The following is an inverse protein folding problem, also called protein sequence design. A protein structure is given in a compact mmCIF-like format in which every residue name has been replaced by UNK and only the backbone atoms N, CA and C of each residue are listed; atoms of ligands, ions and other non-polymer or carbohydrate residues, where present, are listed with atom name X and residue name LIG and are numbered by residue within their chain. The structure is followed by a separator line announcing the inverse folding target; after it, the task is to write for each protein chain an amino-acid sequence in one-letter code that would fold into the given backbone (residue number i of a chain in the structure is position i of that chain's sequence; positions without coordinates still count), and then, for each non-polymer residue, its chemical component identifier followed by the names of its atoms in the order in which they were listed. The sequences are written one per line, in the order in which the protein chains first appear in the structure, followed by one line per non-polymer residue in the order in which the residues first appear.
data_IF_539466083096
#
_entry.id   IF_539466083096
#
_cell.length_a   1.000
_cell.length_b   1.000
_cell.length_c   1.000
_cell.angle_alpha   90.00
_cell.angle_beta   90.00
_cell.angle_gamma   90.00
#
_symmetry.space_group_name_H-M   'P 1'
#
loop_
_entity.id
_entity.type
_entity.pdbx_description
1 polymer ?
#
# COMPACT_ATOMS: atom_id res chain seq x y z
N UNK A 1 -24.36 40.31 16.61
CA UNK A 1 -25.10 39.82 16.22
C UNK A 1 -23.80 38.35 15.55
N UNK A 2 -24.34 37.39 15.95
CA UNK A 2 -23.42 36.20 15.00
C UNK A 2 -23.53 35.85 13.91
N UNK A 3 -22.74 35.83 13.01
CA UNK A 3 -22.79 35.15 11.17
C UNK A 3 -21.78 33.95 10.87
N UNK A 4 -22.82 32.72 10.87
CA UNK A 4 -21.81 31.79 10.34
C UNK A 4 -21.92 31.18 8.83
N UNK A 5 -21.10 31.17 8.32
CA UNK A 5 -21.27 30.88 7.03
C UNK A 5 -20.23 29.31 7.04
N UNK A 6 -20.80 28.09 5.98
CA UNK A 6 -19.95 27.37 6.44
C UNK A 6 -20.29 26.47 4.64
N UNK A 7 -19.57 25.68 4.22
CA UNK A 7 -19.47 25.02 2.76
C UNK A 7 -19.11 23.78 3.04
N UNK A 8 -19.60 22.81 2.39
CA UNK A 8 -18.70 21.56 2.43
C UNK A 8 -18.66 21.46 0.89
N UNK A 9 -17.77 21.09 -0.06
CA UNK A 9 -17.46 19.98 -0.70
C UNK A 9 -17.41 18.55 -0.89
N UNK A 10 -17.65 17.68 -1.53
CA UNK A 10 -17.46 16.44 -1.94
C UNK A 10 -17.63 16.29 -3.18
N UNK A 11 -16.67 15.20 -3.96
CA UNK A 11 -16.72 14.49 -4.94
C UNK A 11 -15.92 13.18 -5.33
N UNK A 12 -16.03 12.68 -5.86
CA UNK A 12 -15.79 11.47 -6.41
C UNK A 12 -15.86 11.46 -8.04
N UNK A 13 -14.20 10.30 -8.18
CA UNK A 13 -14.27 10.10 -9.66
C UNK A 13 -13.62 8.84 -9.43
N UNK A 14 -14.16 7.84 -10.53
CA UNK A 14 -13.64 7.01 -11.04
C UNK A 14 -13.58 6.16 -12.53
N UNK A 15 -12.74 6.29 -12.90
CA UNK A 15 -12.80 5.68 -14.40
C UNK A 15 -12.67 4.12 -14.44
N UNK A 16 -13.17 3.29 -15.17
CA UNK A 16 -13.30 2.21 -15.63
C UNK A 16 -12.77 2.27 -17.07
N UNK A 17 -12.09 1.55 -17.56
CA UNK A 17 -11.01 1.04 -18.83
C UNK A 17 -12.25 -0.48 -19.62
N UNK A 18 -13.27 0.65 -20.35
CA UNK A 18 -14.49 -0.16 -21.14
C UNK A 18 -14.00 -1.13 -22.18
N UNK A 19 -13.20 -0.80 -23.07
CA UNK A 19 -13.16 -1.41 -24.15
C UNK A 19 -11.47 -1.14 -24.80
N UNK A 20 -10.74 -1.75 -25.42
CA UNK A 20 -9.89 -1.93 -25.34
C UNK A 20 -9.58 -2.17 -26.93
N UNK A 21 -8.64 -1.79 -27.36
CA UNK A 21 -8.84 -1.96 -28.85
C UNK A 21 -8.73 -3.39 -29.67
N UNK A 22 -9.28 -3.59 -30.82
CA UNK A 22 -9.82 -5.14 -31.50
C UNK A 22 -9.90 -6.06 -30.68
N UNK A 23 -11.15 -5.62 -29.10
CA UNK A 23 -12.05 -6.60 -28.72
C UNK A 23 -10.44 -7.35 -27.45
N UNK A 24 -9.49 -6.70 -27.41
CA UNK A 24 -8.52 -7.43 -26.46
C UNK A 24 -9.05 -7.14 -25.21
N UNK A 25 -8.73 -8.06 -24.20
CA UNK A 25 -9.24 -8.57 -22.68
C UNK A 25 -8.68 -7.64 -21.50
N UNK A 26 -7.40 -7.58 -22.00
CA UNK A 26 -6.42 -6.74 -21.01
C UNK A 26 -5.16 -6.21 -21.85
N UNK A 27 -4.65 -4.90 -21.10
CA UNK A 27 -3.44 -4.35 -21.93
C UNK A 27 -2.53 -4.00 -20.24
N UNK A 28 -1.85 -4.51 -20.50
CA UNK A 28 -0.07 -4.45 -19.32
C UNK A 28 -0.80 -4.13 -18.13
N UNK A 29 -1.75 -5.14 -18.04
CA UNK A 29 -2.37 -6.29 -17.11
C UNK A 29 -3.45 -5.46 -16.26
N UNK A 30 -3.59 -4.65 -17.19
CA UNK A 30 -5.15 -3.81 -16.55
C UNK A 30 -6.04 -4.29 -17.67
N UNK A 31 -7.78 -4.87 -17.13
CA UNK A 31 -8.00 -5.55 -17.67
C UNK A 31 -9.57 -4.80 -17.81
N UNK A 32 -10.36 -5.17 -19.00
CA UNK A 32 -11.85 -4.72 -19.13
C UNK A 32 -12.43 -4.67 -18.03
N UNK A 33 -13.41 -3.65 -17.85
CA UNK A 33 -13.79 -3.36 -16.22
C UNK A 33 -13.17 -3.12 -15.11
N UNK A 34 -11.73 -2.97 -15.38
CA UNK A 34 -11.07 -2.90 -14.23
C UNK A 34 -10.91 -0.83 -13.92
N UNK A 35 -10.45 -0.65 -12.44
CA UNK A 35 -10.55 0.84 -12.71
C UNK A 35 -8.75 1.59 -13.54
N UNK A 36 -9.44 2.10 -14.46
CA UNK A 36 -7.90 2.75 -14.92
C UNK A 36 -6.67 3.33 -14.36
N UNK A 37 -7.12 3.56 -12.78
CA UNK A 37 -6.27 3.78 -12.10
C UNK A 37 -5.62 3.01 -10.73
N UNK A 38 -6.01 1.44 -11.28
CA UNK A 38 -5.37 0.17 -10.86
C UNK A 38 -4.02 0.22 -10.88
N UNK A 39 -3.42 -0.26 -9.74
CA UNK A 39 -1.65 -0.52 -9.28
C UNK A 39 -1.77 -2.09 -9.97
N UNK A 40 -0.90 -2.77 -10.82
CA UNK A 40 -0.54 -3.99 -10.55
C UNK A 40 0.97 -4.78 -10.40
N UNK A 41 1.31 -4.55 -9.78
CA UNK A 41 2.20 -5.51 -9.68
C UNK A 41 3.13 -6.94 -8.92
N UNK A 42 3.88 -7.20 -9.24
CA UNK A 42 4.32 -8.75 -8.78
C UNK A 42 4.00 -8.67 -7.43
N UNK A 43 3.79 -9.91 -6.69
CA UNK A 43 3.71 -9.99 -5.13
C UNK A 43 4.30 -11.19 -4.53
N UNK A 44 4.37 -11.45 -3.31
CA UNK A 44 4.60 -12.63 -3.25
C UNK A 44 3.36 -13.18 -2.45
N UNK A 45 3.63 -14.47 -2.96
CA UNK A 45 2.68 -15.62 -2.49
C UNK A 45 2.35 -15.75 -0.75
N UNK A 46 1.38 -15.93 0.03
CA UNK A 46 0.86 -15.87 0.78
C UNK A 46 -0.02 -17.00 1.26
N UNK A 47 0.11 -17.49 2.47
CA UNK A 47 -1.13 -18.59 3.16
C UNK A 47 -1.75 -17.30 3.39
N UNK A 48 -3.52 -18.14 4.29
CA UNK A 48 -4.37 -17.28 4.58
C UNK A 48 -4.57 -16.71 5.61
N UNK A 49 -3.11 -16.90 6.57
CA UNK A 49 -2.89 -16.46 7.65
C UNK A 49 -2.09 -15.24 7.40
N UNK A 50 -1.66 -15.25 6.06
CA UNK A 50 -0.85 -13.70 5.49
C UNK A 50 0.66 -14.06 5.82
N UNK A 51 0.95 -15.42 5.69
CA UNK A 51 2.34 -15.78 5.81
C UNK A 51 3.09 -15.87 4.75
N UNK A 52 4.10 -15.29 4.59
CA UNK A 52 4.90 -15.73 3.44
C UNK A 52 5.10 -16.92 3.00
N UNK A 53 4.83 -17.93 1.75
CA UNK A 53 5.28 -18.97 1.02
C UNK A 53 6.60 -18.86 0.82
N UNK A 54 7.31 -20.05 1.11
CA UNK A 54 8.59 -19.98 0.55
C UNK A 54 9.25 -21.20 0.15
N UNK A 55 10.30 -21.04 -0.71
CA UNK A 55 11.15 -22.97 -0.72
C UNK A 55 11.62 -23.29 0.32
N UNK A 56 11.18 -24.43 0.41
CA UNK A 56 12.01 -25.56 1.49
C UNK A 56 13.09 -25.32 1.29
N UNK A 57 13.79 -25.14 0.25
CA UNK A 57 15.31 -25.15 -0.11
C UNK A 57 16.02 -24.29 0.55
N UNK A 58 15.82 -22.78 0.18
CA UNK A 58 16.90 -21.43 0.63
C UNK A 58 16.00 -21.01 0.99
N UNK A 59 14.64 -20.87 1.26
CA UNK A 59 14.14 -20.05 2.51
C UNK A 59 13.60 -18.54 1.46
N UNK A 60 13.84 -18.91 0.47
CA UNK A 60 13.42 -17.86 -0.49
C UNK A 60 11.39 -17.38 -0.73
N UNK A 61 11.25 -15.99 -0.53
CA UNK A 61 9.80 -16.12 -0.54
C UNK A 61 9.23 -16.33 -2.36
N UNK A 62 7.85 -17.25 -2.23
CA UNK A 62 7.27 -17.78 -3.44
C UNK A 62 6.85 -15.94 -4.35
N UNK A 63 7.25 -15.87 -5.79
CA UNK A 63 6.29 -14.73 -5.98
C UNK A 63 4.67 -15.37 -7.05
N UNK A 64 3.87 -14.53 -6.94
CA UNK A 64 3.18 -14.81 -7.68
C UNK A 64 2.99 -14.79 -9.56
N UNK A 65 2.54 -15.90 -9.92
CA UNK A 65 2.85 -15.77 -11.11
C UNK A 65 2.19 -15.04 -11.75
N UNK A 66 0.63 -14.33 -11.29
CA UNK A 66 0.53 -13.09 -12.55
C UNK A 66 0.73 -12.23 -10.88
N UNK A 67 0.12 -10.71 -12.02
CA UNK A 67 0.80 -9.77 -11.38
C UNK A 67 -0.59 -9.50 -10.73
N UNK A 68 -0.93 -8.86 -9.33
CA UNK A 68 -2.00 -8.47 -8.34
C UNK A 68 -2.34 -6.69 -8.24
N UNK A 69 -3.54 -6.52 -8.16
CA UNK A 69 -3.90 -5.39 -7.73
C UNK A 69 -3.46 -5.10 -6.58
N UNK A 70 -2.56 -4.31 -6.13
CA UNK A 70 -1.58 -3.52 -4.77
C UNK A 70 -2.53 -2.42 -4.61
N UNK A 71 -3.32 -1.71 -5.40
CA UNK A 71 -4.10 -0.81 -4.70
C UNK A 71 -4.30 0.26 -6.03
N UNK A 72 -5.34 1.61 -5.48
CA UNK A 72 -5.38 2.33 -6.93
C UNK A 72 -4.97 3.68 -6.42
N UNK A 73 -4.24 4.04 -7.77
CA UNK A 73 -3.74 5.79 -7.77
C UNK A 73 -4.52 6.96 -6.89
N UNK A 74 -5.79 6.70 -7.52
CA UNK A 74 -7.13 7.67 -6.72
C UNK A 74 -7.25 7.54 -5.97
N UNK A 75 -8.12 8.61 -5.47
CA UNK A 75 -8.63 8.78 -3.83
C UNK A 75 -10.15 8.09 -4.70
N UNK A 76 -11.01 7.55 -3.00
CA UNK A 76 -12.10 6.67 -3.19
C UNK A 76 -12.58 8.01 -3.73
N UNK A 77 -12.43 8.73 -2.60
CA UNK A 77 -13.16 10.35 -2.26
C UNK A 77 -12.39 11.37 -1.46
N UNK A 78 -12.84 12.43 -1.84
CA UNK A 78 -12.70 13.95 -1.66
C UNK A 78 -13.26 14.91 -1.00
N UNK A 79 -12.94 15.40 0.01
CA UNK A 79 -13.85 16.54 0.41
C UNK A 79 -13.14 17.75 0.96
N UNK A 80 -13.73 19.16 0.98
CA UNK A 80 -13.39 20.29 1.30
C UNK A 80 -14.43 20.78 2.19
N UNK A 81 -13.98 21.58 3.52
CA UNK A 81 -15.10 22.28 4.52
C UNK A 81 -14.21 23.50 4.62
N UNK A 82 -15.29 24.91 4.45
CA UNK A 82 -14.80 26.18 4.68
C UNK A 82 -15.90 26.68 5.52
N UNK A 83 -15.13 27.15 6.57
CA UNK A 83 -16.33 27.81 7.85
C UNK A 83 -15.51 29.14 7.92
N UNK A 84 -16.46 30.08 7.92
CA UNK A 84 -16.11 31.96 8.71
C UNK A 84 -17.50 32.02 10.02
N UNK A 85 -17.12 32.17 10.65
CA UNK A 85 -17.66 32.49 11.90
C UNK A 85 -17.42 33.86 12.48
N UNK A 86 -18.27 34.87 12.37
CA UNK A 86 -18.06 36.45 12.44
C UNK A 86 -18.87 36.61 13.92
N UNK A 87 -18.52 37.60 14.76
CA UNK A 87 -19.09 38.23 15.91
C UNK A 87 -18.74 39.58 16.04
N UNK A 88 -19.53 40.01 15.88
CA UNK A 88 -19.41 41.60 16.11
C UNK A 88 -18.03 42.09 14.97
N UNK A 89 -16.92 42.51 15.62
CA UNK A 89 -15.86 43.25 14.60
C UNK A 89 -14.77 41.90 14.76
N UNK A 90 -15.01 40.70 14.83
CA UNK A 90 -14.08 39.10 14.92
C UNK A 90 -14.72 38.69 14.30
N UNK A 91 -13.37 38.01 13.15
CA UNK A 91 -14.12 37.42 12.12
C UNK A 91 -12.97 35.88 12.88
N UNK A 92 -13.28 34.74 12.73
CA UNK A 92 -12.66 33.26 12.72
C UNK A 92 -13.05 32.28 11.36
N UNK A 93 -12.13 32.31 10.23
CA UNK A 93 -12.07 31.05 9.37
C UNK A 93 -11.37 30.06 9.27
N UNK A 94 -11.41 29.22 8.82
CA UNK A 94 -10.73 28.14 8.44
C UNK A 94 -11.46 27.26 7.65
N UNK A 95 -10.14 27.00 6.47
CA UNK A 95 -10.66 25.95 5.38
C UNK A 95 -9.90 24.23 5.92
N UNK A 96 -10.30 23.24 5.73
CA UNK A 96 -10.18 21.79 5.77
C UNK A 96 -10.28 21.20 4.79
N UNK A 97 -9.27 20.28 4.27
CA UNK A 97 -9.70 19.39 2.90
C UNK A 97 -9.21 17.81 3.69
N UNK A 98 -9.52 16.86 2.92
CA UNK A 98 -9.79 15.75 3.18
C UNK A 98 -9.53 14.90 1.85
N UNK A 99 -8.64 13.97 2.17
CA UNK A 99 -9.00 12.45 0.96
C UNK A 99 -8.98 11.42 1.37
N UNK A 100 -9.60 10.20 1.19
CA UNK A 100 -10.34 9.17 1.54
C UNK A 100 -9.77 8.07 0.47
N UNK A 101 -8.90 7.04 0.90
CA UNK A 101 -8.23 6.13 -0.29
C UNK A 101 -7.20 6.39 -1.40
N UNK A 102 -6.91 5.52 -2.30
CA UNK A 102 -5.64 5.82 -2.80
C UNK A 102 -4.67 5.27 -1.84
N UNK A 103 -3.42 4.56 -2.59
CA UNK A 103 -2.20 4.58 -2.37
C UNK A 103 -0.99 5.52 -2.91
N UNK A 104 0.17 5.48 -2.34
CA UNK A 104 1.37 6.23 -2.56
C UNK A 104 2.49 5.26 -2.42
N UNK A 105 3.50 5.03 -3.54
CA UNK A 105 4.20 4.08 -3.54
C UNK A 105 5.54 5.24 -3.56
N UNK A 106 6.29 4.29 -1.94
CA UNK A 106 7.98 4.87 -1.79
C UNK A 106 8.82 4.28 -2.18
N UNK A 107 9.34 4.78 -3.22
CA UNK A 107 10.90 4.33 -3.80
C UNK A 107 12.07 4.83 -2.95
N UNK A 108 11.90 5.99 -2.41
CA UNK A 108 12.37 6.29 -0.76
C UNK A 108 12.12 5.53 0.27
N UNK A 109 11.47 4.89 0.86
CA UNK A 109 10.98 3.59 1.52
C UNK A 109 12.28 2.33 0.85
N UNK A 110 11.90 2.16 0.06
CA UNK A 110 12.98 0.74 -0.25
C UNK A 110 13.96 1.30 -0.39
N UNK A 111 14.24 2.31 -0.79
CA UNK A 111 15.94 2.65 -1.18
C UNK A 111 16.58 2.60 -0.02
N UNK A 112 16.20 2.80 1.53
CA UNK A 112 16.55 2.98 2.93
C UNK A 112 16.28 1.65 3.07
N UNK A 113 15.88 0.66 2.45
CA UNK A 113 15.80 -0.54 3.13
C UNK A 113 17.10 -1.33 3.00
N UNK A 114 17.38 -1.08 1.03
CA UNK A 114 18.29 -1.54 0.41
C UNK A 114 19.74 -0.92 0.97
N UNK A 115 19.65 0.09 1.10
CA UNK A 115 21.18 0.61 2.03
C UNK A 115 21.18 0.33 3.53
N UNK A 116 19.95 -0.39 4.24
CA UNK A 116 20.44 -0.56 5.45
C UNK A 116 20.37 0.38 6.66
N UNK A 117 19.31 1.38 5.91
CA UNK A 117 19.04 2.72 6.77
C UNK A 117 17.60 2.82 6.96
N UNK A 118 16.98 2.05 6.80
CA UNK A 118 15.61 1.73 7.07
C UNK A 118 15.35 1.08 8.59
N UNK A 119 14.49 1.80 9.79
CA UNK A 119 14.36 0.83 10.87
C UNK A 119 14.23 -0.27 10.86
N UNK A 120 13.39 -1.01 10.03
CA UNK A 120 13.29 -2.61 10.14
C UNK A 120 15.07 -2.99 9.79
N UNK A 121 15.92 -2.26 8.99
CA UNK A 121 17.24 -3.15 9.36
C UNK A 121 17.93 -3.14 10.43
N UNK A 122 17.44 -1.85 11.45
CA UNK A 122 17.94 -1.73 12.55
C UNK A 122 17.82 -3.11 13.64
N UNK A 123 17.07 -4.18 13.57
CA UNK A 123 17.06 -5.23 14.36
C UNK A 123 17.84 -5.78 15.20
N UNK A 124 17.75 -6.74 15.93
CA UNK A 124 18.95 -7.51 16.53
C UNK A 124 19.20 -8.45 15.80
N UNK A 125 18.12 -9.34 15.23
CA UNK A 125 18.67 -10.67 13.87
C UNK A 125 19.73 -10.27 13.21
N UNK A 126 20.04 -8.48 12.63
CA UNK A 126 20.91 -8.44 11.65
C UNK A 126 22.38 -9.26 12.67
N UNK A 127 22.73 -8.69 13.92
CA UNK A 127 24.08 -9.41 14.58
C UNK A 127 24.15 -11.39 13.90
N UNK A 128 23.32 -11.74 13.57
CA UNK A 128 23.30 -12.92 13.32
C UNK A 128 23.89 -13.23 11.52
N UNK A 129 23.63 -12.40 10.88
CA UNK A 129 24.32 -12.28 9.77
C UNK A 129 25.86 -12.32 9.63
N UNK A 130 26.51 -11.45 10.98
CA UNK A 130 28.21 -11.55 11.25
C UNK A 130 28.87 -12.65 10.99
N UNK A 131 28.21 -14.01 11.23
CA UNK A 131 28.43 -15.16 11.50
C UNK A 131 28.71 -15.60 9.71
N UNK A 132 28.59 -15.08 8.76
CA UNK A 132 28.34 -15.61 7.23
C UNK A 132 27.64 -16.46 7.02
N UNK A 133 27.03 -17.02 7.69
CA UNK A 133 26.26 -18.21 7.65
C UNK A 133 24.82 -18.05 8.23
N UNK A 134 23.88 -18.39 7.05
CA UNK A 134 22.39 -18.24 7.64
C UNK A 134 22.02 -18.72 8.53
N UNK A 135 21.58 -17.80 9.64
CA UNK A 135 20.99 -18.74 10.92
C UNK A 135 19.44 -17.81 11.04
N UNK A 136 18.88 -16.53 10.65
CA UNK A 136 17.80 -16.33 10.95
C UNK A 136 16.50 -17.15 10.36
N UNK A 137 15.46 -17.36 11.27
CA UNK A 137 14.35 -18.48 10.40
C UNK A 137 13.22 -17.47 10.89
N UNK A 138 12.68 -16.72 9.60
CA UNK A 138 10.99 -15.83 9.59
C UNK A 138 10.08 -16.57 10.25
N UNK A 139 9.65 -15.72 11.49
CA UNK A 139 8.79 -16.56 12.43
C UNK A 139 7.24 -16.15 11.32
N UNK A 140 7.32 -15.63 9.97
CA UNK A 140 6.05 -15.42 9.23
C UNK A 140 6.54 -16.03 7.72
N UNK A 141 7.32 -17.05 8.07
CA UNK A 141 7.86 -18.01 6.62
C UNK A 141 6.93 -19.51 6.50
N UNK A 142 5.99 -20.23 5.74
CA UNK A 142 5.68 -21.22 6.10
C UNK A 142 6.12 -21.82 4.36
N UNK A 143 6.37 -23.32 4.71
CA UNK A 143 6.28 -24.16 3.07
C UNK A 143 4.99 -24.66 3.12
N UNK A 144 4.74 -24.97 1.83
CA UNK A 144 3.90 -25.91 1.21
C UNK A 144 4.33 -27.07 1.49
N UNK A 145 3.15 -28.46 2.29
CA UNK A 145 3.42 -29.81 2.65
C UNK A 145 2.54 -30.60 2.30
N UNK A 146 1.88 -30.12 1.30
CA UNK A 146 0.76 -31.55 0.69
C UNK A 146 0.31 -29.97 -0.40
N UNK A 147 -0.83 -30.58 -1.20
CA UNK A 147 -1.99 -29.75 -2.16
C UNK A 147 -1.46 -29.03 -3.10
N UNK A 148 -2.41 -28.65 -4.32
CA UNK A 148 -2.01 -27.61 -5.11
C UNK A 148 -2.61 -26.61 -5.09
N UNK A 149 -2.28 -25.51 -6.00
CA UNK A 149 -3.27 -24.48 -6.55
C UNK A 149 -3.14 -24.25 -8.31
N UNK A 150 -4.32 -24.02 -8.85
CA UNK A 150 -4.47 -23.75 -10.20
C UNK A 150 -4.84 -22.75 -10.47
N UNK A 151 -4.64 -21.82 -11.61
CA UNK A 151 -5.02 -20.89 -11.59
C UNK A 151 -5.75 -20.67 -13.27
N UNK A 152 -6.51 -19.78 -13.45
CA UNK A 152 -7.63 -20.06 -14.73
C UNK A 152 -6.30 -18.74 -16.19
N UNK A 153 -6.23 -18.67 -16.97
CA UNK A 153 -5.51 -18.17 -18.11
C UNK A 153 -5.20 -16.75 -17.68
N UNK A 154 -6.80 -15.91 -16.52
CA UNK A 154 -6.63 -14.47 -16.21
C UNK A 154 -5.74 -14.38 -14.83
N UNK A 155 -5.96 -15.45 -14.26
CA UNK A 155 -4.68 -15.71 -13.02
C UNK A 155 -5.36 -15.84 -11.87
N UNK A 156 -6.90 -15.73 -12.02
CA UNK A 156 -7.79 -16.02 -10.82
C UNK A 156 -7.72 -17.46 -10.35
N UNK A 157 -7.76 -17.74 -8.98
CA UNK A 157 -7.46 -18.93 -7.91
C UNK A 157 -8.72 -19.78 -8.46
N UNK A 158 -8.43 -21.09 -9.32
CA UNK A 158 -10.09 -21.83 -9.23
C UNK A 158 -9.75 -23.25 -8.43
N UNK A 159 -8.61 -23.16 -7.71
CA UNK A 159 -8.57 -23.97 -5.97
C UNK A 159 -7.42 -23.95 -5.67
N UNK A 160 -7.37 -23.88 -4.78
CA UNK A 160 -5.91 -23.88 -3.50
C UNK A 160 -6.74 -24.53 -2.57
N UNK A 161 -5.64 -26.28 -2.35
CA UNK A 161 -6.01 -26.97 -1.35
C UNK A 161 -4.45 -26.72 -0.89
N UNK A 162 -3.74 -26.59 -0.86
CA UNK A 162 -2.43 -25.89 -0.48
C UNK A 162 -2.06 -26.45 1.21
N UNK A 163 -1.89 -27.05 1.91
CA UNK A 163 -1.26 -27.62 3.52
C UNK A 163 -0.26 -26.83 3.67
N UNK A 164 0.29 -25.99 4.89
CA UNK A 164 1.20 -25.01 5.26
C UNK A 164 1.78 -25.62 6.43
N UNK A 165 3.26 -25.76 6.88
CA UNK A 165 4.17 -25.83 8.03
C UNK A 165 4.91 -24.24 7.88
N UNK A 166 5.14 -24.09 9.10
CA UNK A 166 6.11 -23.04 9.59
C UNK A 166 7.74 -23.35 8.85
N UNK A 167 8.05 -22.78 8.06
CA UNK A 167 9.82 -22.67 7.30
C UNK A 167 10.72 -23.32 8.44
N UNK A 168 11.20 -23.84 8.63
CA UNK A 168 12.57 -24.37 9.39
C UNK A 168 13.65 -23.65 8.79
N UNK A 169 13.71 -23.13 7.51
CA UNK A 169 15.03 -22.72 6.49
C UNK A 169 15.99 -21.61 6.89
N UNK A 170 16.87 -21.53 7.23
CA UNK A 170 17.44 -20.83 8.06
C UNK A 170 17.83 -19.71 6.58
N UNK A 171 17.79 -18.38 6.75
CA UNK A 171 18.32 -17.22 5.82
C UNK A 171 19.41 -16.51 6.54
N UNK A 172 19.80 -15.50 5.55
CA UNK A 172 20.27 -13.83 5.87
C UNK A 172 19.49 -13.56 6.27
N UNK A 173 19.21 -12.44 7.45
CA UNK A 173 17.73 -11.47 7.69
C UNK A 173 18.45 -10.37 6.66
N UNK A 174 19.45 -9.80 6.55
CA UNK A 174 19.62 -9.04 5.21
C UNK A 174 18.79 -9.15 3.71
N UNK A 175 19.35 -10.50 3.62
CA UNK A 175 18.01 -11.00 2.09
C UNK A 175 16.78 -11.12 2.51
N UNK A 176 15.63 -11.91 4.20
CA UNK A 176 14.51 -11.82 4.05
C UNK A 176 14.07 -9.79 4.16
N UNK A 177 14.88 -9.38 4.99
CA UNK A 177 14.52 -7.91 4.70
C UNK A 177 14.49 -7.00 3.07
N UNK A 178 15.52 -7.43 2.68
CA UNK A 178 15.63 -7.37 1.07
C UNK A 178 14.48 -7.74 -0.02
N UNK A 179 13.64 -8.60 0.53
CA UNK A 179 12.46 -9.57 0.00
C UNK A 179 11.24 -7.87 0.59
N UNK A 180 11.54 -8.18 1.40
CA UNK A 180 10.30 -7.04 1.96
C UNK A 180 10.36 -5.77 1.43
N UNK A 181 11.61 -5.01 1.18
CA UNK A 181 11.82 -3.69 0.70
C UNK A 181 11.81 -3.56 -0.72
N UNK A 182 12.41 -4.73 -1.97
CA UNK A 182 13.05 -4.81 -2.98
C UNK A 182 12.08 -3.47 -4.10
N UNK A 183 13.07 -2.71 -4.78
CA UNK A 183 12.45 -1.34 -5.43
C UNK A 183 11.70 -2.17 -6.79
N UNK A 184 12.86 -3.42 -7.42
CA UNK A 184 12.20 -4.15 -8.43
C UNK A 184 12.17 -5.45 -8.39
N UNK A 185 10.78 -5.95 -7.78
CA UNK A 185 10.78 -7.17 -7.30
C UNK A 185 9.24 -7.15 -6.97
N UNK A 186 8.81 -8.68 -6.11
CA UNK A 186 7.81 -8.59 -5.64
C UNK A 186 7.34 -7.43 -4.89
N UNK A 187 6.45 -7.19 -4.75
CA UNK A 187 5.79 -5.85 -3.79
C UNK A 187 5.09 -6.60 -2.30
N UNK A 188 5.47 -6.28 -0.97
CA UNK A 188 4.86 -6.29 0.59
C UNK A 188 3.83 -5.31 0.23
N UNK A 189 2.51 -5.81 0.41
CA UNK A 189 1.87 -5.05 0.59
C UNK A 189 2.15 -4.32 2.26
N UNK A 190 2.41 -2.92 3.01
CA UNK A 190 2.80 -2.56 3.69
C UNK A 190 4.15 -2.14 4.06
N UNK A 191 4.75 -2.16 2.96
CA UNK A 191 6.12 -1.90 3.24
C UNK A 191 6.62 -0.42 2.67
N UNK A 192 5.71 -0.48 1.68
CA UNK A 192 6.66 0.66 0.48
C UNK A 192 4.84 1.16 -0.23
N UNK A 193 4.02 0.75 -0.06
CA UNK A 193 3.03 0.90 -0.23
C UNK A 193 2.33 1.88 1.30
N UNK A 194 1.81 2.81 1.08
CA UNK A 194 0.79 3.96 1.91
C UNK A 194 -0.12 4.38 1.54
N UNK A 195 -1.44 4.17 2.97
CA UNK A 195 -2.32 4.92 2.56
C UNK A 195 -2.60 6.33 1.99
N UNK A 196 -3.04 7.17 1.08
CA UNK A 196 -3.34 8.15 0.85
C UNK A 196 -4.08 8.62 1.85
N UNK A 197 -4.60 8.64 2.45
CA UNK A 197 -5.70 9.04 3.08
C UNK A 197 -4.84 10.17 3.84
N UNK A 198 -5.48 11.53 3.97
CA UNK A 198 -5.13 12.29 5.15
C UNK A 198 -6.31 13.64 5.41
N UNK A 199 -6.34 14.19 6.55
CA UNK A 199 -7.32 15.24 6.93
C UNK A 199 -6.03 16.47 7.19
N UNK A 200 -6.45 17.49 6.42
CA UNK A 200 -5.40 18.98 6.57
C UNK A 200 -6.11 19.97 6.40
N UNK A 201 -5.85 21.14 7.48
CA UNK A 201 -6.30 22.30 8.19
C UNK A 201 -5.40 22.89 7.01
N UNK A 202 -6.22 23.49 6.15
CA UNK A 202 -5.35 24.45 5.07
C UNK A 202 -4.62 25.62 5.71
N UNK A 203 -5.52 26.17 6.44
CA UNK A 203 -6.14 27.68 6.70
C UNK A 203 -6.57 27.62 7.61
N UNK A 204 -6.35 29.03 8.61
CA UNK A 204 -7.09 29.12 9.68
C UNK A 204 -6.52 30.89 9.68
N UNK A 205 -7.18 31.55 10.04
CA UNK A 205 -7.33 33.08 10.06
C UNK A 205 -8.03 33.40 11.49
N UNK A 206 -7.60 34.23 11.75
CA UNK A 206 -8.59 35.20 12.74
C UNK A 206 -8.45 37.01 12.67
N UNK A 207 -9.23 37.58 12.22
CA UNK A 207 -9.60 39.13 11.88
C UNK A 207 -9.71 40.02 12.80
N UNK A 208 -10.10 41.08 12.99
CA UNK A 208 -10.77 42.16 13.75
C UNK A 208 -10.91 43.04 12.97
N UNK A 209 -12.22 44.11 12.85
CA UNK A 209 -12.45 45.17 11.82
C UNK A 209 -12.15 46.38 12.99
N UNK A 210 -11.55 47.45 12.74
CA UNK A 210 -11.53 48.60 13.60
C UNK A 210 -12.01 49.53 13.25
N UNK A 211 -13.29 49.50 12.50
CA UNK A 211 -13.53 50.75 11.36
C UNK A 211 -14.82 51.22 12.27
N UNK A 212 -15.04 50.80 13.74
CA UNK A 212 -16.00 51.32 14.61
C UNK A 212 -14.83 51.77 15.79
N UNK A 213 -13.69 52.11 15.49
CA UNK A 213 -13.06 52.93 16.11
C UNK A 213 -12.48 54.35 15.68
#
# INVERSE_FOLDING_TARGET
DWKWDISFNWFQTRKYLDKIYNGAYNYNNLKVGDRADALYESVWQRDPQGNFIVFENNGRPIEDPFKRVIGYAGADWEFGISSTLRYRNWSLSFDIAGRVGGVIRSDLNARMIEAGTHKLTAAPERELDWTKTPSYIPSNAVVVVDGDIEYDDHGNVLYDTRGYAPSTTPVYFKSWIGYMGKLNGPYTMGYNLFKGDFIKLRTMSVGYDFSDL
#
